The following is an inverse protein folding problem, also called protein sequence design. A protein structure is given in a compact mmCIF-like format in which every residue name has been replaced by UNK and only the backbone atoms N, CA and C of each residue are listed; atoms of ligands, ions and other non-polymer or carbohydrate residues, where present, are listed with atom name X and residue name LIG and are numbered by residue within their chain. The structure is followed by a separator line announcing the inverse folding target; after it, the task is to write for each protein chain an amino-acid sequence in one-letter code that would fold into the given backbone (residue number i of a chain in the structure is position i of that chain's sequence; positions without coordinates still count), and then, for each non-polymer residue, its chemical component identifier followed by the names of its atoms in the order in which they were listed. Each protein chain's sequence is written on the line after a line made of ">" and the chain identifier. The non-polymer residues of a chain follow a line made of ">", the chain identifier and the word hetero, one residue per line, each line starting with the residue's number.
data_IF_036651511183
#
_entry.id   IF_036651511183
#
_cell.length_a   1.000
_cell.length_b   1.000
_cell.length_c   1.000
_cell.angle_alpha   90.00
_cell.angle_beta   90.00
_cell.angle_gamma   90.00
#
_symmetry.space_group_name_H-M   'P 1'
#
loop_
_entity.id
_entity.type
_entity.pdbx_description
1 polymer ?
#
# COMPACT_ATOMS: atom_id res chain seq x y z
N UNK A 1 18.79 -10.15 6.25
CA UNK A 1 16.95 -10.55 5.62
C UNK A 1 16.43 -9.73 6.74
N UNK A 2 16.03 -8.69 6.59
CA UNK A 2 15.61 -7.64 7.67
C UNK A 2 13.68 -7.88 7.86
N UNK A 3 13.35 -9.02 9.09
CA UNK A 3 12.33 -9.25 9.01
C UNK A 3 11.35 -7.68 9.52
N UNK A 4 11.04 -7.42 8.23
CA UNK A 4 9.77 -6.16 8.54
C UNK A 4 8.71 -6.78 9.73
N UNK A 5 8.61 -5.79 10.63
CA UNK A 5 7.66 -6.33 11.53
C UNK A 5 6.45 -6.69 11.24
N UNK A 6 5.76 -7.47 11.92
CA UNK A 6 4.18 -7.27 11.88
C UNK A 6 3.47 -6.12 11.98
N UNK A 7 2.56 -5.67 11.66
CA UNK A 7 1.92 -4.28 10.62
C UNK A 7 3.10 -3.16 10.67
N UNK A 8 4.10 -3.42 10.21
CA UNK A 8 4.94 -2.58 9.40
C UNK A 8 3.99 -1.31 8.48
N UNK A 9 4.21 -0.36 8.64
CA UNK A 9 3.62 0.45 7.67
C UNK A 9 4.45 0.70 6.02
N UNK A 10 3.83 0.64 5.57
CA UNK A 10 4.54 0.80 3.92
C UNK A 10 3.91 1.81 2.98
N UNK A 11 4.94 2.99 2.65
CA UNK A 11 4.31 4.00 2.24
C UNK A 11 4.96 3.47 0.60
N UNK A 12 3.94 3.73 -0.05
CA UNK A 12 3.88 3.68 -2.05
C UNK A 12 3.75 4.75 -2.48
N UNK A 13 4.61 5.25 -3.26
CA UNK A 13 4.12 6.12 -4.35
C UNK A 13 4.34 6.00 -5.39
N UNK A 14 3.54 6.16 -6.55
CA UNK A 14 3.68 5.63 -7.55
C UNK A 14 3.32 6.60 -8.75
N UNK A 15 3.51 6.98 -10.10
CA UNK A 15 2.76 7.62 -11.24
C UNK A 15 2.32 7.14 -12.01
N UNK A 16 1.88 6.29 -11.58
CA UNK A 16 0.67 5.20 -12.18
C UNK A 16 -0.41 5.23 -11.71
N UNK A 17 -1.89 5.79 -12.78
CA UNK A 17 -3.06 5.81 -12.89
C UNK A 17 -3.95 4.60 -12.35
N UNK A 18 -3.03 3.09 -12.85
CA UNK A 18 -3.95 2.71 -12.28
C UNK A 18 -3.68 1.56 -11.27
N UNK A 19 -2.63 2.19 -10.21
CA UNK A 19 -2.20 1.44 -8.68
C UNK A 19 -3.24 2.44 -8.14
N UNK A 20 -4.27 2.69 -8.12
CA UNK A 20 -5.26 3.09 -7.38
C UNK A 20 -6.38 2.19 -7.41
N UNK A 21 -6.27 0.93 -8.54
CA UNK A 21 -7.02 -0.48 -8.31
C UNK A 21 -6.25 -1.14 -8.23
N UNK A 22 -4.97 -1.58 -8.40
CA UNK A 22 -4.48 -2.55 -8.24
C UNK A 22 -3.72 -2.74 -6.43
N UNK A 23 -3.54 -1.54 -6.33
CA UNK A 23 -2.93 -1.35 -4.74
C UNK A 23 -4.13 -1.62 -3.74
N UNK A 24 -5.56 -1.52 -3.73
CA UNK A 24 -6.69 -1.70 -3.21
C UNK A 24 -7.22 -3.49 -2.98
N UNK A 25 -6.97 -3.67 -4.08
CA UNK A 25 -6.95 -5.41 -4.68
C UNK A 25 -5.86 -6.18 -4.16
N UNK A 26 -4.54 -5.80 -4.18
CA UNK A 26 -3.59 -6.86 -3.78
C UNK A 26 -3.66 -6.54 -2.00
N UNK A 27 -4.09 -5.40 -1.46
CA UNK A 27 -4.90 -5.38 -0.20
C UNK A 27 -5.22 -6.05 0.31
N UNK A 28 -6.59 -6.25 -0.44
CA UNK A 28 -7.68 -7.30 0.30
C UNK A 28 -7.46 -8.71 -0.01
N UNK A 29 -6.98 -8.96 -1.43
CA UNK A 29 -6.34 -10.32 -1.47
C UNK A 29 -5.20 -11.08 -0.80
N UNK A 30 -4.39 -10.38 -0.38
CA UNK A 30 -3.41 -10.95 0.51
C UNK A 30 -3.58 -10.23 2.38
N UNK A 31 -4.84 -10.14 2.27
CA UNK A 31 -5.22 -9.44 3.91
C UNK A 31 -4.50 -8.13 4.20
N UNK A 32 -3.59 -7.33 3.74
CA UNK A 32 -3.01 -5.99 4.05
C UNK A 32 -4.41 -5.49 4.38
N UNK A 33 -3.80 -4.15 4.68
CA UNK A 33 -4.43 -3.15 5.07
C UNK A 33 -4.39 -1.98 4.49
N UNK A 34 -5.06 -1.08 3.84
CA UNK A 34 -4.77 0.33 3.40
C UNK A 34 -5.41 0.91 3.91
N UNK A 35 -4.38 1.93 4.73
CA UNK A 35 -4.72 2.85 5.93
C UNK A 35 -5.34 4.13 5.12
N UNK A 36 -4.10 4.55 4.05
CA UNK A 36 -4.47 5.84 3.76
C UNK A 36 -4.29 5.64 1.86
N UNK A 37 -5.03 6.28 0.78
CA UNK A 37 -4.59 6.34 -0.56
C UNK A 37 -5.12 8.29 -1.14
N UNK A 38 -4.18 8.72 -1.19
CA UNK A 38 -3.99 9.90 -1.79
C UNK A 38 -3.51 10.35 -3.27
N UNK A 39 -4.46 10.71 -3.57
CA UNK A 39 -4.00 11.45 -5.48
C UNK A 39 -2.19 12.55 -4.84
N UNK A 40 -1.71 12.74 -5.20
CA UNK A 40 -0.23 13.70 -5.53
C UNK A 40 0.07 13.93 -6.88
N UNK A 41 0.44 15.18 -6.34
CA UNK A 41 1.14 16.23 -7.96
C UNK A 41 1.49 15.01 -8.75
N UNK A 42 1.60 14.66 -9.64
CA UNK A 42 1.96 13.96 -10.77
C UNK A 42 1.78 11.85 -10.37
N UNK A 43 1.09 11.37 -9.75
CA UNK A 43 0.63 10.24 -9.66
C UNK A 43 0.09 9.62 -7.90
N UNK A 44 -0.09 8.89 -7.19
CA UNK A 44 -0.76 8.71 -5.78
C UNK A 44 0.49 8.09 -4.90
N UNK A 45 -0.19 8.14 -3.97
CA UNK A 45 0.87 7.79 -2.39
C UNK A 45 -0.47 6.96 -1.76
N UNK A 46 -0.21 5.57 -1.54
CA UNK A 46 -0.46 4.52 -1.08
C UNK A 46 0.07 4.47 0.63
N UNK A 47 -0.50 4.15 1.86
CA UNK A 47 -0.07 3.76 2.64
C UNK A 47 -0.80 2.70 3.29
N UNK A 48 0.29 1.47 3.90
CA UNK A 48 -0.58 0.33 3.19
C UNK A 48 0.25 -0.74 4.54
N UNK A 49 -0.62 -1.21 5.48
CA UNK A 49 -0.11 -1.66 6.70
C UNK A 49 -0.10 -3.38 6.35
N UNK A 50 1.16 -3.83 6.19
CA UNK A 50 1.21 -5.08 6.03
C UNK A 50 0.66 -6.23 7.52
N UNK A 51 -0.12 -7.16 6.80
CA UNK A 51 -0.54 -8.11 7.79
C UNK A 51 0.58 -8.43 8.47
N UNK A 52 0.76 -8.63 10.00
CA UNK A 52 1.26 -9.43 10.72
C UNK A 52 1.15 -11.03 10.38
N UNK A 53 2.12 -11.77 9.77
CA UNK A 53 1.65 -13.31 9.73
C UNK A 53 2.18 -14.05 10.80
#
# INVERSE_FOLDING_TARGET
>A
MENLTPGALIEIETTDPLAVIDIPHFCNEDGHRLEQAEPIAGGHRFLIRKRCS
#
